data_IF_044561552520
#
_entry.id   IF_044561552520
#
_cell.length_a   1.000
_cell.length_b   1.000
_cell.length_c   1.000
_cell.angle_alpha   90.00
_cell.angle_beta   90.00
_cell.angle_gamma   90.00
#
_symmetry.space_group_name_H-M   'P 1'
#
loop_
_entity.id
_entity.type
_entity.pdbx_description
1 polymer ?
#
# COMPACT_ATOMS: atom_id res chain seq x y z
N UNK A 1 49.00 14.86 61.51
CA UNK A 1 49.60 13.92 61.28
C UNK A 1 50.10 13.48 59.20
N UNK A 2 49.45 14.60 58.48
CA UNK A 2 49.78 14.52 57.20
C UNK A 2 51.15 14.99 56.77
N UNK A 3 51.58 15.77 57.27
CA UNK A 3 52.70 16.34 56.63
C UNK A 3 54.23 15.16 56.87
N UNK A 4 54.25 13.82 57.40
CA UNK A 4 55.27 13.42 57.70
C UNK A 4 54.90 11.77 56.99
N UNK A 5 53.85 11.15 56.41
CA UNK A 5 53.84 10.18 54.90
C UNK A 5 54.33 10.83 53.57
N UNK A 6 53.82 12.38 53.47
CA UNK A 6 54.12 13.07 52.26
C UNK A 6 55.91 12.93 52.05
N UNK A 7 56.70 13.42 52.97
CA UNK A 7 57.99 13.55 53.22
C UNK A 7 58.66 12.45 52.92
N UNK A 8 58.02 10.69 53.40
CA UNK A 8 58.99 9.72 53.44
C UNK A 8 58.50 8.86 51.45
N UNK A 9 57.43 9.42 51.33
CA UNK A 9 56.79 9.16 50.04
C UNK A 9 58.19 10.13 48.93
N UNK A 10 58.20 11.07 49.16
CA UNK A 10 59.48 11.95 48.20
C UNK A 10 60.77 11.30 48.14
N UNK A 11 61.18 11.08 49.48
CA UNK A 11 62.15 10.40 49.71
C UNK A 11 62.27 9.15 49.56
N UNK A 12 61.29 8.04 49.47
CA UNK A 12 61.23 6.55 48.83
C UNK A 12 61.71 7.30 46.75
N UNK A 13 60.72 8.09 46.61
CA UNK A 13 60.55 8.44 45.24
C UNK A 13 62.08 8.78 44.40
N UNK A 14 62.40 9.47 45.17
CA UNK A 14 63.73 10.28 45.19
C UNK A 14 65.06 8.84 44.54
N UNK A 15 65.21 7.99 45.80
CA UNK A 15 65.69 6.67 46.36
C UNK A 15 65.52 5.86 44.71
N UNK A 16 64.41 5.85 44.61
CA UNK A 16 64.25 4.82 43.60
C UNK A 16 64.55 5.30 42.55
N UNK A 17 64.76 6.49 42.23
CA UNK A 17 64.63 7.34 40.61
C UNK A 17 66.52 7.40 40.62
N UNK A 18 67.30 7.42 41.69
CA UNK A 18 68.62 6.98 41.88
C UNK A 18 68.82 5.18 41.75
N UNK A 19 68.24 4.65 41.64
CA UNK A 19 68.41 3.50 41.20
C UNK A 19 68.99 3.20 39.79
N UNK A 20 69.85 3.33 39.20
CA UNK A 20 70.23 3.25 38.07
C UNK A 20 70.72 1.39 37.93
N UNK A 21 70.50 0.68 36.93
CA UNK A 21 70.94 -0.46 36.44
C UNK A 21 71.94 0.06 36.18
N UNK A 22 73.60 -0.34 36.37
CA UNK A 22 74.58 -0.52 35.76
C UNK A 22 75.12 -1.25 33.80
N UNK A 23 75.83 -0.66 33.33
CA UNK A 23 75.55 -1.21 32.28
C UNK A 23 75.82 -2.30 32.18
N UNK A 24 76.53 -3.46 32.83
CA UNK A 24 76.43 -4.59 33.42
C UNK A 24 75.14 -5.54 33.51
N UNK A 25 74.66 -4.93 34.47
CA UNK A 25 73.14 -5.79 34.92
C UNK A 25 71.95 -5.38 33.90
N UNK A 26 72.05 -4.23 32.59
CA UNK A 26 71.14 -4.13 31.63
C UNK A 26 71.93 -5.88 30.58
N UNK A 27 72.94 -5.49 30.30
CA UNK A 27 73.30 -6.48 29.91
C UNK A 27 73.32 -7.89 29.87
N UNK A 28 73.25 -8.26 31.27
CA UNK A 28 73.07 -9.60 31.52
C UNK A 28 71.57 -9.88 31.64
N UNK A 29 70.71 -9.24 31.58
CA UNK A 29 69.05 -9.17 31.53
C UNK A 29 68.62 -8.93 29.47
N UNK A 30 69.71 -8.32 29.02
CA UNK A 30 69.43 -8.40 27.79
C UNK A 30 69.95 -10.04 27.06
N UNK A 31 71.04 -10.21 27.72
CA UNK A 31 71.62 -11.97 27.30
C UNK A 31 70.27 -12.54 28.06
N UNK A 32 69.83 -12.74 29.44
CA UNK A 32 68.88 -13.68 29.66
C UNK A 32 67.64 -13.54 28.73
N UNK A 33 67.06 -12.36 27.67
CA UNK A 33 66.41 -12.38 27.12
C UNK A 33 66.48 -12.82 25.68
N UNK A 34 67.14 -12.58 25.46
CA UNK A 34 68.20 -13.18 23.51
C UNK A 34 68.46 -14.22 24.12
N UNK A 35 68.69 -15.18 25.14
CA UNK A 35 69.30 -16.49 25.28
C UNK A 35 67.48 -17.17 25.59
N UNK A 36 66.65 -16.81 25.87
CA UNK A 36 65.55 -17.41 25.89
C UNK A 36 65.00 -17.29 24.50
N UNK A 37 65.25 -18.61 23.83
CA UNK A 37 65.06 -18.69 22.06
C UNK A 37 63.40 -18.52 22.17
N UNK A 38 62.65 -18.16 21.38
CA UNK A 38 61.77 -17.92 21.04
C UNK A 38 61.03 -19.54 20.56
N UNK A 39 60.67 -20.36 21.51
CA UNK A 39 59.94 -21.37 20.86
C UNK A 39 59.16 -21.10 20.42
N UNK A 40 59.18 -21.00 19.37
CA UNK A 40 58.09 -20.89 18.56
C UNK A 40 57.02 -21.30 18.59
N UNK A 41 55.96 -20.91 19.42
CA UNK A 41 54.39 -21.74 19.43
C UNK A 41 54.03 -22.33 18.46
N UNK A 42 54.36 -23.73 18.00
CA UNK A 42 53.41 -24.49 16.66
C UNK A 42 52.01 -23.54 16.84
N UNK A 43 51.76 -23.15 15.79
CA UNK A 43 49.98 -22.75 15.52
C UNK A 43 49.24 -23.40 16.23
N UNK A 44 48.62 -22.88 17.25
CA UNK A 44 47.25 -23.45 17.55
C UNK A 44 46.23 -23.51 17.26
N UNK A 45 45.70 -24.96 16.38
CA UNK A 45 44.78 -24.85 14.99
C UNK A 45 43.49 -24.43 15.66
N UNK A 46 42.75 -23.19 15.64
CA UNK A 46 41.60 -22.81 16.17
C UNK A 46 40.82 -23.63 16.09
N UNK A 47 39.97 -24.34 17.15
CA UNK A 47 39.10 -25.33 16.63
C UNK A 47 38.00 -24.67 15.76
N UNK A 48 37.39 -23.54 15.84
CA UNK A 48 36.80 -22.40 15.30
C UNK A 48 37.33 -22.43 13.34
N UNK A 49 38.77 -22.17 13.60
CA UNK A 49 39.14 -22.36 12.05
C UNK A 49 38.56 -23.74 11.20
N UNK A 50 38.39 -24.57 11.73
CA UNK A 50 37.70 -25.79 11.15
C UNK A 50 36.66 -25.46 10.83
N UNK A 51 35.45 -25.09 11.80
CA UNK A 51 33.85 -24.65 11.75
C UNK A 51 33.99 -24.11 10.33
N UNK A 52 34.66 -23.10 10.69
CA UNK A 52 34.62 -21.88 9.29
C UNK A 52 34.91 -22.43 7.79
N UNK A 53 35.96 -23.35 7.98
CA UNK A 53 36.07 -23.68 6.61
C UNK A 53 35.07 -25.11 6.14
N UNK A 54 34.67 -25.98 7.29
CA UNK A 54 33.76 -26.70 7.16
C UNK A 54 32.36 -26.33 6.69
N UNK A 55 32.07 -25.27 7.32
CA UNK A 55 31.03 -24.30 6.47
C UNK A 55 30.66 -24.03 5.45
N UNK A 56 31.67 -23.36 4.78
CA UNK A 56 31.85 -22.74 3.59
C UNK A 56 32.74 -23.68 2.60
N UNK A 57 33.47 -24.81 2.57
CA UNK A 57 33.88 -25.63 1.84
C UNK A 57 32.89 -27.01 1.48
N UNK A 58 32.10 -27.15 2.30
CA UNK A 58 30.54 -27.88 2.16
C UNK A 58 29.78 -27.70 0.76
N UNK A 59 30.01 -26.47 0.66
CA UNK A 59 28.78 -25.82 -1.02
C UNK A 59 30.34 -26.26 -1.73
N UNK A 60 29.85 -27.64 -2.54
CA UNK A 60 30.61 -27.96 -3.14
C UNK A 60 30.31 -26.83 -4.33
N UNK A 61 31.30 -26.70 -5.22
CA UNK A 61 31.65 -25.73 -6.33
C UNK A 61 29.71 -25.41 -7.27
N UNK A 62 29.02 -26.75 -7.03
CA UNK A 62 28.20 -26.67 -8.37
C UNK A 62 27.08 -25.93 -7.24
N UNK A 63 26.78 -26.26 -6.08
CA UNK A 63 26.04 -25.35 -5.22
C UNK A 63 26.12 -23.72 -5.16
N UNK A 64 27.03 -23.45 -5.03
CA UNK A 64 27.72 -22.62 -5.05
C UNK A 64 27.36 -21.68 -6.45
N UNK A 65 27.53 -22.34 -7.60
CA UNK A 65 27.02 -22.10 -8.94
C UNK A 65 25.87 -21.47 -9.13
N UNK A 66 24.48 -22.54 -8.46
CA UNK A 66 23.18 -22.62 -7.97
C UNK A 66 22.73 -21.50 -7.53
N UNK A 67 23.41 -21.11 -6.32
CA UNK A 67 23.17 -20.14 -5.47
C UNK A 67 23.14 -18.81 -5.92
N UNK A 68 24.63 -18.79 -6.54
CA UNK A 68 24.85 -17.59 -7.53
C UNK A 68 23.82 -17.17 -8.48
N UNK A 69 23.30 -18.52 -9.54
CA UNK A 69 22.72 -18.07 -10.61
C UNK A 69 21.04 -17.60 -9.78
N UNK A 70 20.92 -18.31 -8.68
CA UNK A 70 19.28 -18.22 -8.25
C UNK A 70 19.19 -16.91 -7.35
N UNK A 71 20.62 -16.53 -6.67
CA UNK A 71 20.71 -14.97 -6.42
C UNK A 71 20.49 -14.02 -7.50
N UNK A 72 21.69 -14.26 -8.79
CA UNK A 72 21.76 -13.44 -9.50
C UNK A 72 19.76 -13.37 -10.39
N UNK A 73 19.23 -14.77 -10.81
CA UNK A 73 18.37 -14.58 -11.13
C UNK A 73 16.76 -13.64 -9.87
N UNK A 74 17.30 -13.36 -8.64
CA UNK A 74 16.25 -13.32 -7.75
C UNK A 74 16.70 -11.85 -7.84
N UNK A 75 17.87 -11.01 -8.01
CA UNK A 75 18.39 -9.66 -8.29
C UNK A 75 17.85 -8.92 -9.96
N UNK A 76 18.47 -10.07 -10.46
CA UNK A 76 17.40 -9.31 -12.18
C UNK A 76 16.05 -9.98 -12.34
N UNK A 77 15.37 -10.99 -11.80
CA UNK A 77 14.19 -11.38 -11.48
C UNK A 77 13.44 -10.25 -10.34
N UNK A 78 13.69 -9.64 -9.47
CA UNK A 78 13.77 -8.75 -8.58
C UNK A 78 13.19 -7.57 -9.28
N UNK A 79 14.43 -7.13 -9.89
CA UNK A 79 14.11 -5.79 -10.79
C UNK A 79 12.47 -6.49 -11.75
N UNK A 80 12.97 -7.05 -12.26
CA UNK A 80 11.42 -7.77 -13.39
C UNK A 80 10.50 -7.54 -12.57
N UNK A 81 10.35 -7.64 -11.35
CA UNK A 81 8.88 -8.02 -10.63
C UNK A 81 8.23 -6.33 -10.03
N UNK A 82 9.49 -5.80 -9.57
CA UNK A 82 9.08 -4.43 -9.37
C UNK A 82 8.89 -3.50 -10.53
N UNK A 83 9.39 -4.06 -11.63
CA UNK A 83 9.38 -3.14 -13.02
C UNK A 83 7.89 -3.89 -13.85
N UNK A 84 7.20 -4.83 -13.09
CA UNK A 84 5.95 -5.46 -13.72
C UNK A 84 5.04 -4.46 -12.81
N UNK A 85 5.23 -4.36 -11.59
CA UNK A 85 3.96 -3.57 -10.98
C UNK A 85 3.89 -2.26 -11.87
N UNK A 86 4.40 -1.03 -12.47
CA UNK A 86 4.34 -0.45 -13.22
C UNK A 86 3.50 -0.58 -14.65
N UNK A 87 3.91 -1.88 -14.66
CA UNK A 87 3.51 -2.17 -16.51
C UNK A 87 2.09 -2.20 -17.00
N UNK A 88 2.04 -1.65 -17.86
CA UNK A 88 0.57 -1.80 -18.85
C UNK A 88 0.48 -2.84 -19.76
N UNK A 89 -0.64 -2.55 -19.83
CA UNK A 89 -1.04 -3.73 -21.21
C UNK A 89 -0.37 -3.39 -22.53
N UNK A 90 0.54 -4.01 -22.89
CA UNK A 90 1.35 -3.94 -24.46
C UNK A 90 2.55 -3.73 -23.84
N UNK A 91 3.09 -3.64 -22.28
CA UNK A 91 4.02 -3.99 -21.91
C UNK A 91 4.80 -5.28 -21.63
N UNK A 92 6.60 -5.65 -22.34
CA UNK A 92 6.56 -7.09 -22.39
C UNK A 92 6.21 -7.45 -20.22
N UNK A 93 6.42 -6.46 -19.85
CA UNK A 93 6.50 -7.19 -18.34
C UNK A 93 4.76 -7.55 -18.10
N UNK A 94 4.01 -6.92 -18.50
CA UNK A 94 2.33 -7.13 -18.47
C UNK A 94 1.63 -8.44 -18.10
N UNK A 95 2.80 -9.54 -18.81
CA UNK A 95 2.13 -10.82 -18.83
C UNK A 95 2.50 -11.09 -17.26
N UNK A 96 3.66 -10.81 -16.96
CA UNK A 96 4.19 -11.38 -15.94
C UNK A 96 3.62 -10.53 -14.74
N UNK A 97 3.42 -9.44 -15.00
CA UNK A 97 2.48 -8.92 -13.89
C UNK A 97 0.70 -9.98 -13.63
N UNK A 98 0.40 -9.73 -14.72
CA UNK A 98 -1.00 -10.62 -14.12
C UNK A 98 -1.20 -12.16 -14.24
N UNK A 99 0.01 -12.46 -14.89
CA UNK A 99 0.09 -14.33 -15.26
C UNK A 99 0.72 -14.92 -14.02
N UNK A 100 2.04 -13.81 -12.93
CA UNK A 100 2.51 -14.85 -12.46
C UNK A 100 2.08 -13.83 -11.07
N UNK A 101 2.69 -12.80 -10.88
CA UNK A 101 2.92 -11.80 -9.66
C UNK A 101 2.13 -11.91 -9.06
N UNK A 102 0.69 -11.16 -9.06
CA UNK A 102 -0.69 -11.09 -8.69
C UNK A 102 -1.16 -12.35 -8.34
N UNK A 103 -1.54 -13.47 -9.12
CA UNK A 103 -2.06 -14.73 -8.95
C UNK A 103 -0.64 -15.05 -7.13
N UNK A 104 0.24 -15.10 -7.63
CA UNK A 104 1.17 -15.80 -6.51
C UNK A 104 1.08 -15.18 -5.12
N UNK A 105 0.81 -13.24 -5.30
CA UNK A 105 0.75 -12.59 -3.84
C UNK A 105 -0.68 -12.98 -3.53
N UNK A 106 -1.73 -13.36 -4.77
CA UNK A 106 -2.93 -13.48 -3.74
C UNK A 106 -2.74 -14.98 -3.02
N UNK A 107 -2.05 -16.03 -3.21
CA UNK A 107 -1.87 -17.18 -2.85
C UNK A 107 -1.87 -16.97 -1.40
N UNK A 108 -0.49 -15.80 -0.83
CA UNK A 108 -0.22 -16.16 0.28
C UNK A 108 -1.25 -14.88 1.04
N UNK A 109 -2.34 -14.47 0.54
CA UNK A 109 -3.50 -14.02 1.16
C UNK A 109 -4.22 -14.79 2.04
N UNK A 110 -3.79 -14.81 3.59
CA UNK A 110 -4.98 -15.91 3.93
C UNK A 110 -6.11 -15.53 4.69
N UNK A 111 -6.41 -14.38 5.11
CA UNK A 111 -7.67 -13.75 5.57
C UNK A 111 -8.43 -13.14 4.57
N UNK A 112 -9.90 -14.07 4.69
CA UNK A 112 -10.65 -13.88 3.77
C UNK A 112 -11.01 -11.94 3.33
N UNK A 113 -11.06 -11.11 4.57
CA UNK A 113 -10.76 -9.59 4.96
C UNK A 113 -9.78 -9.08 3.26
N UNK A 114 -8.42 -9.73 4.13
CA UNK A 114 -7.81 -8.99 3.19
C UNK A 114 -7.53 -10.04 1.85
N UNK A 115 -8.04 -10.39 1.35
CA UNK A 115 -8.20 -11.47 0.12
C UNK A 115 -9.33 -10.52 -0.57
N UNK A 116 -10.49 -10.11 -0.07
CA UNK A 116 -11.48 -9.22 -0.28
C UNK A 116 -10.99 -8.05 -0.65
N UNK A 117 -10.15 -7.09 0.29
CA UNK A 117 -9.28 -6.03 0.19
C UNK A 117 -8.43 -6.16 -1.14
N UNK A 118 -8.14 -7.46 -1.43
CA UNK A 118 -6.92 -7.46 -2.40
C UNK A 118 -7.60 -7.60 -3.98
N UNK A 119 -8.69 -8.30 -3.98
CA UNK A 119 -9.65 -8.68 -5.35
C UNK A 119 -10.16 -6.92 -5.26
N UNK A 120 -10.66 -6.20 -4.88
CA UNK A 120 -10.91 -4.52 -4.70
C UNK A 120 -10.02 -4.43 -5.80
N UNK A 121 -8.97 -4.30 -4.96
CA UNK A 121 -7.95 -3.12 -5.23
C UNK A 121 -7.10 -3.69 -6.66
N UNK A 122 -7.02 -4.85 -6.87
CA UNK A 122 -7.11 -5.23 -8.38
C UNK A 122 -8.04 -4.79 -9.01
N UNK A 123 -8.96 -4.77 -9.08
CA UNK A 123 -10.22 -4.19 -10.15
C UNK A 123 -10.20 -2.66 -10.06
N UNK A 124 -9.79 -1.91 -9.27
CA UNK A 124 -9.65 -0.40 -9.13
C UNK A 124 -8.55 -0.56 -9.80
N UNK A 125 -7.38 -1.19 -9.63
CA UNK A 125 -6.10 -0.76 -10.64
C UNK A 125 -5.96 -1.04 -12.01
N UNK A 126 -7.07 -2.10 -12.58
CA UNK A 126 -7.56 -2.16 -13.74
C UNK A 126 -7.65 -1.04 -14.51
N UNK A 127 -8.67 -0.52 -13.74
CA UNK A 127 -9.58 1.05 -14.09
C UNK A 127 -7.99 2.10 -14.25
N UNK A 128 -7.20 2.79 -13.13
CA UNK A 128 -5.72 3.41 -13.08
C UNK A 128 -5.19 3.10 -14.17
N UNK A 129 -5.15 1.57 -15.19
CA UNK A 129 -4.29 0.89 -15.85
C UNK A 129 -5.45 1.96 -17.24
N UNK A 130 -6.73 1.77 -17.20
CA UNK A 130 -7.00 2.01 -18.36
C UNK A 130 -7.11 3.48 -18.28
N UNK A 131 -6.92 4.31 -17.46
CA UNK A 131 -6.82 6.01 -17.40
C UNK A 131 -5.81 6.56 -17.92
N UNK A 132 -4.12 5.48 -17.35
CA UNK A 132 -2.58 5.69 -17.87
C UNK A 132 -3.07 5.64 -19.34
N UNK A 133 -3.35 4.35 -19.86
CA UNK A 133 -3.54 4.77 -21.54
C UNK A 133 -4.57 5.32 -21.87
N UNK A 134 -5.35 5.77 -21.31
CA UNK A 134 -6.31 6.94 -21.89
C UNK A 134 -5.58 8.24 -22.18
N UNK A 135 -5.46 8.50 -21.42
CA UNK A 135 -4.18 9.86 -21.15
C UNK A 135 -3.49 9.94 -22.18
N UNK A 136 -2.96 8.45 -22.46
CA UNK A 136 -1.46 8.55 -23.41
C UNK A 136 -2.12 8.23 -24.54
N UNK A 137 -3.36 8.51 -24.89
CA UNK A 137 -3.82 7.78 -26.20
C UNK A 137 -3.71 6.53 -26.54
N UNK A 138 -3.55 5.55 -25.87
CA UNK A 138 -2.94 3.86 -26.22
C UNK A 138 -3.90 3.03 -25.64
N UNK A 139 -5.16 3.93 -25.34
CA UNK A 139 -6.28 2.51 -24.92
C UNK A 139 -6.78 2.57 -26.25
N UNK A 140 -6.74 1.32 -26.75
CA UNK A 140 -7.34 0.83 -27.53
C UNK A 140 -8.63 -0.01 -27.42
N UNK A 141 -9.16 -0.50 -28.23
CA UNK A 141 -10.74 -1.66 -27.86
C UNK A 141 -9.82 -2.93 -27.25
N UNK A 142 -8.57 -3.28 -28.11
CA UNK A 142 -8.40 -4.52 -27.73
C UNK A 142 -7.77 -4.74 -26.32
N UNK A 143 -6.58 -3.34 -26.04
CA UNK A 143 -6.43 -2.90 -24.32
C UNK A 143 -7.40 -3.05 -23.37
N UNK A 144 -8.71 -2.09 -23.60
CA UNK A 144 -10.25 -2.30 -22.96
C UNK A 144 -10.70 -3.39 -23.08
N UNK A 145 -10.59 -4.23 -24.10
CA UNK A 145 -11.22 -5.59 -23.65
C UNK A 145 -10.42 -6.55 -22.54
N UNK A 146 -9.29 -6.21 -22.49
CA UNK A 146 -7.83 -7.22 -21.70
C UNK A 146 -8.35 -6.61 -20.11
N UNK A 147 -8.61 -5.19 -20.51
CA UNK A 147 -8.60 -4.51 -18.67
C UNK A 147 -9.98 -5.02 -17.92
N UNK A 148 -11.15 -5.04 -18.80
CA UNK A 148 -12.35 -5.44 -18.72
C UNK A 148 -12.61 -6.35 -18.24
N UNK A 149 -12.22 -7.58 -19.06
CA UNK A 149 -12.12 -9.06 -18.61
C UNK A 149 -11.30 -9.61 -17.36
N UNK A 150 -10.31 -8.80 -17.31
CA UNK A 150 -9.30 -8.70 -15.82
C UNK A 150 -10.00 -8.00 -14.27
N UNK A 151 -10.75 -6.78 -14.91
CA UNK A 151 -11.68 -6.75 -13.31
C UNK A 151 -12.85 -7.09 -13.91
N UNK A 152 -13.99 -7.84 -14.26
CA UNK A 152 -14.57 -8.69 -14.40
C UNK A 152 -14.43 -9.64 -13.54
N UNK A 153 -13.04 -10.22 -13.70
CA UNK A 153 -12.45 -12.07 -12.73
C UNK A 153 -12.20 -11.11 -11.50
N UNK A 154 -11.59 -10.26 -11.40
CA UNK A 154 -11.31 -9.66 -10.07
C UNK A 154 -12.69 -9.15 -8.98
N UNK A 155 -13.49 -8.51 -10.35
CA UNK A 155 -15.28 -8.53 -9.05
C UNK A 155 -15.88 -10.00 -9.03
N UNK A 156 -15.58 -10.93 -10.18
CA UNK A 156 -16.41 -12.22 -9.47
C UNK A 156 -15.66 -12.41 -8.61
N UNK A 157 -14.44 -12.69 -7.74
CA UNK A 157 -13.39 -13.03 -6.81
C UNK A 157 -13.67 -12.59 -5.86
N UNK A 158 -13.79 -11.29 -5.57
CA UNK A 158 -14.47 -10.14 -4.53
C UNK A 158 -15.67 -10.71 -3.69
N UNK A 159 -16.60 -10.73 -4.86
CA UNK A 159 -18.34 -10.94 -4.56
C UNK A 159 -18.36 -12.40 -4.12
N UNK A 160 -17.62 -13.74 -4.61
CA UNK A 160 -17.54 -14.66 -4.06
C UNK A 160 -16.66 -14.91 -2.85
N UNK A 161 -15.91 -14.39 -2.46
CA UNK A 161 -15.37 -13.57 -1.27
C UNK A 161 -16.49 -13.46 0.33
N UNK A 162 -17.13 -11.96 -0.13
CA UNK A 162 -18.21 -11.43 0.05
C UNK A 162 -19.74 -12.36 0.55
N UNK A 163 -19.89 -12.89 -1.02
CA UNK A 163 -21.08 -13.78 -0.33
C UNK A 163 -20.46 -14.69 0.91
N UNK A 164 -19.51 -15.46 0.51
CA UNK A 164 -19.40 -16.67 1.54
C UNK A 164 -18.82 -16.10 3.41
N UNK A 165 -19.34 -15.23 3.50
CA UNK A 165 -18.52 -14.32 4.66
C UNK A 165 -19.70 -14.76 6.04
N UNK A 166 -21.06 -15.50 5.62
CA UNK A 166 -22.05 -15.80 6.32
C UNK A 166 -21.79 -17.10 6.91
N UNK A 167 -20.84 -17.83 6.54
CA UNK A 167 -20.55 -19.12 6.55
C UNK A 167 -19.16 -19.47 7.41
N UNK A 168 -17.94 -18.60 7.27
CA UNK A 168 -17.00 -18.52 8.34
C UNK A 168 -16.94 -17.16 8.98
N UNK A 169 -16.85 -17.37 10.54
CA UNK A 169 -16.68 -16.56 11.57
C UNK A 169 -15.46 -15.58 11.57
N UNK A 170 -15.17 -15.38 10.17
CA UNK A 170 -13.80 -14.94 9.73
C UNK A 170 -13.92 -13.17 9.45
N UNK A 171 -14.96 -12.45 9.00
CA UNK A 171 -14.90 -10.98 8.71
C UNK A 171 -15.97 -10.59 9.59
N UNK A 172 -15.46 -9.64 10.65
CA UNK A 172 -16.32 -8.27 11.37
C UNK A 172 -17.43 -7.79 10.04
N UNK A 173 -18.36 -7.64 10.90
CA UNK A 173 -19.74 -7.38 10.23
C UNK A 173 -19.16 -5.83 9.60
N UNK A 174 -18.68 -4.88 10.61
CA UNK A 174 -18.27 -3.57 10.25
C UNK A 174 -17.23 -3.54 9.21
N UNK A 175 -16.13 -4.67 9.17
CA UNK A 175 -14.98 -4.80 7.87
C UNK A 175 -15.50 -5.03 6.68
N UNK A 176 -16.65 -5.60 6.48
CA UNK A 176 -17.50 -6.28 5.52
C UNK A 176 -18.06 -4.57 5.04
N UNK A 177 -19.19 -4.34 5.28
CA UNK A 177 -19.38 -2.55 5.11
C UNK A 177 -18.39 -1.96 4.38
N UNK A 178 -17.38 -1.27 5.04
CA UNK A 178 -16.06 -0.85 5.19
C UNK A 178 -15.23 -1.50 3.17
N UNK A 179 -15.16 -2.75 2.67
CA UNK A 179 -15.19 -2.97 2.14
C UNK A 179 -15.82 -3.10 1.09
N UNK A 180 -16.98 -2.79 0.88
CA UNK A 180 -18.07 -2.28 0.16
C UNK A 180 -18.12 -1.33 -0.59
N UNK A 181 -17.99 -0.60 0.69
CA UNK A 181 -18.40 0.77 0.35
C UNK A 181 -17.17 1.37 -0.79
N UNK A 182 -15.72 0.81 0.28
CA UNK A 182 -14.08 1.60 -0.31
C UNK A 182 -14.98 1.21 -1.82
N UNK A 183 -14.96 -0.40 -2.05
CA UNK A 183 -14.94 -1.19 -3.40
C UNK A 183 -15.79 0.09 -4.02
N UNK A 184 -17.09 0.27 -3.90
CA UNK A 184 -18.07 1.30 -4.71
C UNK A 184 -17.83 2.31 -4.85
N UNK A 185 -17.24 3.11 -3.80
CA UNK A 185 -16.97 4.78 -3.98
C UNK A 185 -15.47 4.29 -5.22
N UNK A 186 -14.23 3.55 -5.25
CA UNK A 186 -13.67 3.31 -6.03
C UNK A 186 -14.02 3.07 -7.06
N UNK A 187 -14.81 2.55 -7.38
CA UNK A 187 -15.00 1.94 -8.99
C UNK A 187 -15.69 3.12 -9.68
N UNK A 188 -16.65 3.53 -9.07
CA UNK A 188 -17.42 5.25 -9.24
C UNK A 188 -16.67 6.35 -9.45
N UNK A 189 -15.65 6.65 -8.58
CA UNK A 189 -14.66 7.36 -8.73
C UNK A 189 -14.00 7.33 -10.49
N UNK A 190 -13.64 6.22 -9.95
CA UNK A 190 -12.28 5.77 -11.37
C UNK A 190 -13.25 5.44 -12.47
N UNK A 191 -14.23 5.31 -12.95
CA UNK A 191 -15.49 5.49 -13.88
C UNK A 191 -15.46 6.76 -14.09
N UNK A 192 -15.59 7.67 -13.67
CA UNK A 192 -16.18 9.25 -13.61
C UNK A 192 -14.54 9.65 -14.24
N UNK A 193 -13.33 9.39 -13.29
CA UNK A 193 -12.41 9.90 -13.97
C UNK A 193 -12.21 9.54 -15.42
N UNK A 194 -12.25 8.23 -16.01
CA UNK A 194 -12.05 7.63 -16.92
C UNK A 194 -12.78 8.35 -18.24
N UNK A 195 -13.97 8.69 -17.95
CA UNK A 195 -15.05 9.28 -18.67
C UNK A 195 -14.41 10.71 -18.71
N UNK A 196 -14.38 11.16 -17.62
CA UNK A 196 -13.74 12.68 -17.84
C UNK A 196 -12.52 12.85 -18.56
N UNK A 197 -11.43 11.78 -18.42
CA UNK A 197 -10.52 12.08 -19.45
C UNK A 197 -10.88 11.45 -21.42
N UNK A 198 -12.40 10.99 -21.20
CA UNK A 198 -12.33 10.54 -22.74
C UNK A 198 -13.13 11.60 -23.31
N UNK A 199 -13.77 12.89 -22.62
CA UNK A 199 -14.67 13.86 -23.13
C UNK A 199 -13.25 14.51 -23.64
N UNK A 200 -12.28 15.23 -23.15
CA UNK A 200 -11.07 15.77 -23.69
C UNK A 200 -11.76 17.70 -23.33
N UNK A 201 -10.43 18.00 -23.19
CA UNK A 201 -10.42 19.12 -22.87
C UNK A 201 -11.29 20.38 -23.79
N UNK A 202 -11.65 20.48 -25.34
CA UNK A 202 -12.34 21.30 -25.91
C UNK A 202 -14.11 20.35 -26.31
N UNK A 203 -14.60 19.40 -25.38
CA UNK A 203 -15.43 18.84 -25.23
C UNK A 203 -16.28 18.98 -24.46
N UNK A 204 -16.15 19.79 -23.29
CA UNK A 204 -16.19 20.47 -22.06
C UNK A 204 -17.92 20.73 -21.74
N UNK A 205 -17.91 21.80 -23.08
CA UNK A 205 -19.35 22.09 -23.40
C UNK A 205 -20.65 20.92 -23.55
N UNK A 206 -20.47 19.87 -24.47
CA UNK A 206 -21.58 18.69 -25.03
C UNK A 206 -21.62 17.48 -23.39
N UNK A 207 -22.91 16.81 -23.74
CA UNK A 207 -23.41 15.60 -23.12
C UNK A 207 -22.40 14.76 -23.54
N UNK A 208 -22.18 14.38 -22.52
CA UNK A 208 -20.74 12.55 -22.32
C UNK A 208 -21.32 11.44 -23.01
N UNK A 209 -20.66 12.15 -24.53
CA UNK A 209 -20.81 10.89 -25.36
C UNK A 209 -19.66 10.13 -25.36
N UNK A 210 -18.60 10.48 -24.84
CA UNK A 210 -17.27 8.88 -24.91
C UNK A 210 -17.49 7.64 -24.06
N UNK A 211 -18.74 7.05 -24.57
CA UNK A 211 -18.87 5.30 -23.95
C UNK A 211 -17.61 4.46 -23.69
N UNK A 212 -16.76 5.02 -22.90
CA UNK A 212 -16.01 3.80 -22.55
C UNK A 212 -16.53 3.00 -22.14
N UNK A 213 -16.12 1.66 -22.56
CA UNK A 213 -16.43 0.30 -22.15
C UNK A 213 -16.02 0.06 -20.77
N UNK A 214 -15.14 -0.09 -20.19
CA UNK A 214 -14.63 -0.48 -18.60
C UNK A 214 -15.39 0.82 -18.02
N UNK A 215 -15.38 1.38 -18.17
CA UNK A 215 -16.33 2.78 -17.16
C UNK A 215 -17.46 2.18 -16.83
N UNK A 216 -18.27 1.60 -17.93
CA UNK A 216 -19.41 0.88 -17.85
C UNK A 216 -19.18 -0.23 -16.79
N UNK A 217 -18.49 -1.11 -17.30
CA UNK A 217 -18.73 -2.29 -16.43
C UNK A 217 -17.95 -1.99 -14.84
N UNK A 218 -17.53 -1.00 -14.69
CA UNK A 218 -17.10 -1.12 -13.36
C UNK A 218 -18.44 -0.34 -12.64
N UNK A 219 -19.28 0.83 -13.19
CA UNK A 219 -20.64 0.78 -12.39
C UNK A 219 -21.09 0.15 -11.92
N UNK A 220 -21.07 -0.96 -13.66
CA UNK A 220 -22.54 -1.94 -13.38
C UNK A 220 -22.09 -3.04 -12.26
N UNK A 221 -20.65 -3.18 -11.70
CA UNK A 221 -19.74 -3.71 -11.07
C UNK A 221 -19.99 -3.45 -9.84
N UNK A 222 -19.96 -2.14 -9.53
CA UNK A 222 -20.02 -1.54 -8.20
C UNK A 222 -21.40 -1.70 -7.87
N UNK A 223 -22.74 -1.44 -8.74
CA UNK A 223 -24.17 -1.79 -8.28
C UNK A 223 -24.43 -3.20 -7.94
N UNK A 224 -23.90 -3.71 -8.43
CA UNK A 224 -24.01 -5.34 -8.34
C UNK A 224 -23.67 -5.80 -7.13
N UNK A 225 -22.48 -5.35 -6.95
CA UNK A 225 -22.19 -5.28 -5.56
C UNK A 225 -22.90 -5.11 -4.27
N UNK A 226 -23.11 -3.64 -4.65
CA UNK A 226 -24.11 -3.18 -3.33
C UNK A 226 -25.24 -3.78 -3.37
N UNK A 227 -25.77 -4.10 -4.69
CA UNK A 227 -27.10 -4.96 -4.18
C UNK A 227 -27.16 -6.15 -3.71
N UNK A 228 -26.34 -6.88 -4.01
CA UNK A 228 -25.82 -8.27 -3.26
C UNK A 228 -25.54 -8.38 -1.99
N UNK A 229 -25.04 -7.28 -1.60
CA UNK A 229 -24.64 -6.14 -0.06
C UNK A 229 -25.91 -5.99 0.80
N UNK A 230 -26.93 -5.74 0.21
CA UNK A 230 -27.84 -4.87 0.48
C UNK A 230 -29.21 -5.74 0.59
N UNK A 231 -29.26 -6.81 0.19
CA UNK A 231 -29.95 -8.11 -0.33
C UNK A 231 -29.75 -9.24 1.28
N UNK A 232 -28.15 -9.16 1.22
CA UNK A 232 -27.67 -9.53 2.42
C UNK A 232 -28.02 -8.91 3.68
N UNK A 233 -27.98 -7.95 3.97
CA UNK A 233 -28.00 -7.27 5.29
C UNK A 233 -29.78 -7.81 5.83
N UNK A 234 -30.92 -7.34 4.50
CA UNK A 234 -32.02 -7.50 4.93
C UNK A 234 -32.53 -8.79 5.29
N UNK A 235 -31.41 -9.89 5.26
CA UNK A 235 -31.71 -11.27 5.68
C UNK A 235 -30.98 -11.65 7.09
N UNK A 236 -30.76 -10.73 7.64
CA UNK A 236 -29.84 -10.83 8.90
C UNK A 236 -30.78 -10.03 9.91
N UNK A 237 -30.58 -10.31 11.23
CA UNK A 237 -31.54 -9.66 12.36
C UNK A 237 -30.52 -8.28 13.03
N UNK A 238 -31.12 -7.74 12.76
CA UNK A 238 -30.38 -6.27 13.33
C UNK A 238 -30.10 -6.39 14.81
N UNK A 239 -28.44 -6.98 14.53
CA UNK A 239 -27.96 -6.81 16.39
C UNK A 239 -27.26 -5.17 15.87
N UNK A 240 -27.68 -4.00 15.55
CA UNK A 240 -26.61 -2.78 15.51
C UNK A 240 -27.18 -2.01 16.79
N UNK A 241 -25.70 -1.52 17.48
CA UNK A 241 -26.20 -1.36 18.84
C UNK A 241 -25.99 0.64 17.90
N UNK A 242 -26.69 1.17 19.00
CA UNK A 242 -26.89 2.83 18.67
C UNK A 242 -25.43 3.48 18.55
N UNK A 243 -24.17 3.33 19.56
CA UNK A 243 -23.32 4.07 19.15
C UNK A 243 -22.23 3.69 18.14
N UNK A 244 -22.42 2.44 17.35
CA UNK A 244 -21.94 2.21 15.98
C UNK A 244 -22.18 3.19 14.71
N UNK A 245 -23.62 3.16 14.80
CA UNK A 245 -24.20 3.86 13.62
C UNK A 245 -24.02 5.30 14.16
N UNK A 246 -23.60 5.96 15.12
CA UNK A 246 -23.34 7.62 15.47
C UNK A 246 -21.69 7.77 14.93
N UNK A 247 -21.33 6.78 15.00
CA UNK A 247 -19.79 7.01 15.03
C UNK A 247 -19.45 6.90 13.66
N UNK A 248 -20.18 5.92 12.62
CA UNK A 248 -20.80 6.26 11.49
C UNK A 248 -20.54 7.41 10.58
N UNK A 249 -22.10 7.67 11.16
CA UNK A 249 -22.39 9.15 10.71
C UNK A 249 -21.61 10.05 11.00
N UNK A 250 -20.98 10.32 12.11
CA UNK A 250 -19.95 11.60 12.24
C UNK A 250 -18.62 11.42 11.37
N UNK A 251 -18.31 10.43 10.84
CA UNK A 251 -17.60 9.95 10.12
C UNK A 251 -17.56 10.00 8.70
N UNK A 252 -19.04 9.59 8.31
CA UNK A 252 -19.54 10.17 7.28
C UNK A 252 -19.07 11.71 6.98
N UNK A 253 -20.05 12.57 7.85
CA UNK A 253 -19.84 14.04 8.29
C UNK A 253 -18.62 14.93 7.52
N UNK A 254 -17.67 14.01 8.57
CA UNK A 254 -16.14 14.54 8.75
C UNK A 254 -15.45 14.42 6.87
N UNK A 255 -16.13 13.01 6.10
CA UNK A 255 -15.84 13.26 4.70
C UNK A 255 -15.88 14.33 3.88
N UNK A 256 -17.48 14.32 4.35
CA UNK A 256 -18.35 15.88 3.05
C UNK A 256 -17.73 17.02 3.58
N UNK A 257 -17.61 17.07 5.13
CA UNK A 257 -16.59 18.69 5.67
C UNK A 257 -15.39 18.80 4.97
N UNK A 258 -14.11 17.81 5.14
CA UNK A 258 -12.68 17.83 4.42
C UNK A 258 -12.97 17.84 3.06
N UNK A 259 -14.03 17.21 2.41
CA UNK A 259 -13.97 17.25 0.86
C UNK A 259 -14.38 18.66 0.13
N UNK A 260 -15.32 19.20 1.09
CA UNK A 260 -15.59 20.62 1.04
C UNK A 260 -14.63 21.64 0.55
N UNK A 261 -13.61 21.27 2.06
CA UNK A 261 -12.55 21.82 2.25
C UNK A 261 -11.58 21.85 1.27
N UNK A 262 -11.16 21.24 0.60
CA UNK A 262 -10.36 20.66 -0.58
C UNK A 262 -11.27 21.08 -1.60
N UNK A 263 -12.78 21.45 -1.86
CA UNK A 263 -12.78 21.81 -2.75
C UNK A 263 -12.75 23.45 -2.68
N UNK A 264 -12.71 24.31 -1.47
CA UNK A 264 -12.57 25.26 -1.44
C UNK A 264 -10.88 25.83 -1.71
N UNK A 265 -10.81 25.12 -1.42
CA UNK A 265 -8.66 25.06 -1.43
C UNK A 265 -8.49 25.29 -3.13
N UNK A 266 -8.91 24.95 -3.69
CA UNK A 266 -8.39 24.37 -5.49
C UNK A 266 -9.19 25.28 -6.20
N UNK A 267 -10.69 25.88 -5.92
CA UNK A 267 -11.43 27.03 -6.36
C UNK A 267 -10.91 28.39 -6.89
N UNK A 268 -9.49 28.65 -5.86
CA UNK A 268 -8.86 29.93 -6.10
C UNK A 268 -8.02 29.91 -7.61
N UNK A 269 -7.87 29.30 -8.52
CA UNK A 269 -6.82 29.17 -9.47
C UNK A 269 -7.50 27.67 -10.63
N UNK A 270 -8.67 28.42 -11.54
CA UNK A 270 -9.54 27.37 -12.27
C UNK A 270 -9.81 27.31 -13.62
N UNK A 271 -9.22 26.49 -14.20
CA UNK A 271 -9.15 26.62 -15.57
C UNK A 271 -10.17 25.79 -15.62
N UNK A 272 -10.91 26.04 -16.92
CA UNK A 272 -12.43 25.28 -17.13
C UNK A 272 -12.36 23.84 -16.73
N UNK A 273 -11.33 23.16 -16.49
CA UNK A 273 -11.20 21.61 -16.72
C UNK A 273 -11.11 21.63 -15.11
N UNK A 274 -10.52 22.16 -13.90
CA UNK A 274 -10.66 22.47 -12.98
C UNK A 274 -11.98 22.66 -12.31
N UNK A 275 -12.58 23.41 -12.92
CA UNK A 275 -14.39 24.06 -12.53
C UNK A 275 -15.15 22.84 -12.72
N UNK A 276 -14.76 22.16 -13.98
CA UNK A 276 -15.91 20.89 -14.03
C UNK A 276 -15.19 19.87 -13.50
N UNK A 277 -14.67 19.52 -12.87
CA UNK A 277 -14.05 18.54 -11.96
C UNK A 277 -14.72 18.71 -10.40
N UNK A 278 -14.49 20.66 -9.86
CA UNK A 278 -15.41 20.46 -9.02
C UNK A 278 -16.72 20.75 -8.92
N UNK A 279 -17.34 21.23 -10.20
CA UNK A 279 -18.84 20.74 -10.28
C UNK A 279 -19.53 19.31 -10.02
N UNK A 280 -18.81 18.58 -10.73
CA UNK A 280 -19.23 16.81 -10.74
C UNK A 280 -19.21 16.55 -8.97
N UNK A 281 -17.65 16.76 -8.39
CA UNK A 281 -17.24 16.53 -7.24
C UNK A 281 -18.57 17.25 -6.13
N UNK A 282 -19.21 18.17 -6.89
CA UNK A 282 -19.92 19.25 -5.94
C UNK A 282 -21.67 18.20 -5.88
N UNK A 283 -21.79 17.86 -7.16
CA UNK A 283 -22.67 17.23 -7.28
C UNK A 283 -22.91 16.00 -6.68
N UNK A 284 -21.87 15.01 -6.44
CA UNK A 284 -21.63 13.91 -5.69
C UNK A 284 -21.55 14.20 -4.32
N UNK A 285 -21.04 15.33 -4.00
CA UNK A 285 -21.23 15.33 -2.15
C UNK A 285 -22.53 15.64 -1.74
N UNK A 286 -23.35 16.71 -2.94
CA UNK A 286 -25.11 16.70 -2.90
C UNK A 286 -25.53 15.29 -2.43
N UNK A 287 -25.53 14.76 -3.56
CA UNK A 287 -26.03 13.28 -3.33
C UNK A 287 -26.04 12.53 -2.25
N UNK A 288 -24.49 12.83 -1.44
CA UNK A 288 -24.20 11.94 0.20
C UNK A 288 -25.50 12.73 0.78
N UNK A 289 -25.26 14.07 1.44
CA UNK A 289 -25.73 15.28 2.09
C UNK A 289 -27.24 14.63 1.93
N UNK A 290 -27.99 14.44 0.57
CA UNK A 290 -29.28 14.15 0.57
C UNK A 290 -29.76 12.81 1.33
N UNK A 291 -28.17 11.89 1.10
CA UNK A 291 -28.56 10.41 1.76
C UNK A 291 -28.44 10.60 3.43
N UNK A 292 -27.64 12.12 3.85
CA UNK A 292 -27.48 12.03 5.38
C UNK A 292 -28.59 12.54 5.90
N UNK A 293 -29.45 13.44 4.95
CA UNK A 293 -30.68 13.77 5.88
C UNK A 293 -31.55 13.09 5.58
N UNK A 294 -31.92 12.12 4.50
CA UNK A 294 -33.18 11.12 4.72
C UNK A 294 -32.61 9.91 5.81
N UNK A 295 -31.26 9.75 5.95
CA UNK A 295 -30.90 8.95 7.22
C UNK A 295 -31.44 10.01 8.42
N UNK A 296 -31.92 11.04 8.54
CA UNK A 296 -32.22 11.43 9.71
C UNK A 296 -33.66 11.57 9.91
N UNK A 297 -34.46 11.79 8.92
CA UNK A 297 -35.74 11.31 8.58
C UNK A 297 -36.36 10.39 9.52
N UNK A 298 -35.27 8.97 8.10
CA UNK A 298 -36.30 7.54 8.70
C UNK A 298 -35.57 7.11 10.43
N UNK A 299 -34.73 7.74 10.83
CA UNK A 299 -34.26 7.55 12.34
C UNK A 299 -35.51 7.98 13.39
N UNK A 300 -36.04 9.11 12.84
CA UNK A 300 -37.19 9.47 13.22
C UNK A 300 -38.41 8.10 13.25
N UNK A 301 -38.68 7.63 12.15
CA UNK A 301 -39.61 6.83 12.14
C UNK A 301 -39.34 5.50 12.92
N UNK A 302 -38.24 5.08 13.58
CA UNK A 302 -37.74 3.93 14.60
C UNK A 302 -37.26 2.75 13.16
N UNK A 303 -37.24 3.18 12.21
CA UNK A 303 -36.63 2.35 10.73
C UNK A 303 -35.24 2.40 11.19
N UNK A 304 -34.33 1.33 12.13
CA UNK A 304 -32.91 1.43 12.25
C UNK A 304 -32.22 1.03 11.05
N UNK A 305 -33.01 0.08 10.14
CA UNK A 305 -32.40 -0.72 9.31
C UNK A 305 -31.92 0.10 7.93
N UNK A 306 -33.07 0.60 7.54
CA UNK A 306 -33.21 1.05 6.35
C UNK A 306 -32.66 3.13 6.39
N UNK A 307 -32.38 3.00 7.58
CA UNK A 307 -32.02 4.40 8.26
C UNK A 307 -30.01 3.86 7.78
N UNK A 308 -29.69 3.26 8.13
CA UNK A 308 -28.48 2.21 7.55
C UNK A 308 -27.85 2.38 6.59
N UNK A 309 -28.46 1.23 5.93
CA UNK A 309 -28.14 1.58 4.47
C UNK A 309 -28.16 2.43 3.84
N UNK A 310 -29.17 3.81 3.94
CA UNK A 310 -28.66 4.91 3.47
C UNK A 310 -27.59 5.73 4.17
N UNK A 311 -27.32 5.44 4.84
CA UNK A 311 -25.73 5.97 5.92
C UNK A 311 -24.25 5.18 4.93
N UNK A 312 -24.68 3.77 4.30
CA UNK A 312 -23.86 3.60 3.63
C UNK A 312 -23.79 4.00 2.55
N UNK A 313 -24.89 4.30 1.96
CA UNK A 313 -24.68 4.56 0.39
C UNK A 313 -24.06 6.54 0.47
N UNK A 314 -24.71 7.13 1.17
CA UNK A 314 -24.16 8.42 1.91
C UNK A 314 -22.17 8.04 2.50
N UNK A 315 -22.06 7.36 2.65
CA UNK A 315 -20.17 7.23 2.61
C UNK A 315 -20.23 6.75 1.35
N UNK A 316 -20.29 6.04 0.50
CA UNK A 316 -19.77 5.61 -0.56
C UNK A 316 -19.96 6.70 -1.38
N UNK A 317 -20.73 7.80 -1.27
CA UNK A 317 -21.02 9.09 -2.22
C UNK A 317 -20.16 10.03 -1.93
N UNK A 318 -19.73 10.19 -1.01
CA UNK A 318 -19.02 11.05 0.31
C UNK A 318 -17.33 10.93 -0.36
N UNK A 319 -17.03 9.30 -0.18
CA UNK A 319 -15.97 9.23 -0.43
C UNK A 319 -15.42 8.39 -2.11
N UNK A 320 -16.57 8.65 -2.05
CA UNK A 320 -16.36 8.09 -4.13
C UNK A 320 -16.12 10.12 -4.74
N UNK A 321 -16.55 11.08 -4.45
CA UNK A 321 -16.48 12.64 -4.46
C UNK A 321 -15.04 12.77 -3.59
N UNK A 322 -14.56 12.83 -2.85
CA UNK A 322 -13.40 12.88 -2.35
C UNK A 322 -11.97 12.57 -3.19
N UNK A 323 -12.39 10.95 -3.38
CA UNK A 323 -12.17 10.06 -4.58
C UNK A 323 -11.65 10.96 -6.18
N UNK A 324 -12.62 11.31 -6.57
CA UNK A 324 -12.97 11.82 -7.79
C UNK A 324 -12.10 13.16 -8.13
N UNK A 325 -12.43 14.26 -6.74
CA UNK A 325 -11.70 15.40 -6.24
C UNK A 325 -10.03 15.17 -6.87
N UNK A 326 -9.79 14.30 -5.77
CA UNK A 326 -8.00 14.05 -5.67
C UNK A 326 -7.55 13.39 -7.12
N UNK A 327 -8.02 12.55 -7.64
CA UNK A 327 -7.70 11.48 -8.53
C UNK A 327 -7.63 12.79 -9.76
N UNK A 328 -8.93 13.12 -10.13
CA UNK A 328 -8.92 14.21 -11.76
C UNK A 328 -8.13 15.59 -11.45
N UNK A 329 -7.87 15.66 -9.97
CA UNK A 329 -6.93 17.17 -10.06
C UNK A 329 -5.20 16.30 -10.37
N UNK A 330 -5.12 15.13 -9.74
CA UNK A 330 -3.79 15.02 -10.24
C UNK A 330 -3.39 14.49 -11.13
N UNK A 331 -4.26 13.88 -12.46
CA UNK A 331 -4.72 13.88 -13.84
C UNK A 331 -4.40 15.07 -14.31
N UNK A 332 -5.21 16.47 -14.24
CA UNK A 332 -5.04 17.55 -14.73
C UNK A 332 -3.68 18.12 -14.76
N UNK A 333 -3.20 18.19 -13.06
CA UNK A 333 -1.29 18.36 -13.22
C UNK A 333 -0.02 17.62 -13.79
N UNK A 334 -0.50 16.52 -13.99
CA UNK A 334 0.49 15.48 -15.01
C UNK A 334 0.56 16.46 -16.15
N UNK A 335 -0.78 16.70 -16.61
CA UNK A 335 -0.63 17.05 -18.24
C UNK A 335 -0.33 18.42 -18.92
N UNK A 336 -0.74 19.15 -17.45
CA UNK A 336 -0.26 20.45 -17.44
C UNK A 336 1.40 20.59 -17.50
N UNK A 337 2.43 19.50 -16.85
CA UNK A 337 4.06 19.74 -16.69
C UNK A 337 4.11 19.30 -18.81
N UNK A 338 3.52 18.26 -19.48
CA UNK A 338 3.94 18.02 -20.66
C UNK A 338 3.52 18.72 -21.59
N UNK A 339 3.16 19.89 -21.57
CA UNK A 339 2.93 21.15 -22.63
C UNK A 339 4.34 22.11 -22.12
#
# INVERSE_FOLDING_TARGET
>A
MSNFEEEKLNRGAREIREIRMTAEEKERVLKNILSSSPMSPLPVRSPYADYFHTLLSGFSKKHFAYVAVFCLAVVLGGGAVFASQGSLPGNILYSLKVGVIEPVHSVFIFSPETRARYQSNLATLRLIEAEALKSENRLDIIKEKKLAALLEKHVENFSKIMENHGREESVSENASDDIVINFQAEMNAHARVLDFIGQGEERIESEPTANIKISKTARDSATKVRDAFKNNMEQREAEETPHKYENRKNAVQSIIDSTAIDINRVSADSSPVKQKIIEDTNETLNQAREFLREVDEENEEEDFHDAYLKLLDSESSAREAGIFLETGLKWREKNNKEE
#
